data_IF_241933274637
#
_entry.id   IF_241933274637
#
_cell.length_a   1.000
_cell.length_b   1.000
_cell.length_c   1.000
_cell.angle_alpha   90.00
_cell.angle_beta   90.00
_cell.angle_gamma   90.00
#
_symmetry.space_group_name_H-M   'P 1'
#
loop_
_entity.id
_entity.type
_entity.pdbx_description
1 polymer ?
#
# COMPACT_ATOMS: atom_id res chain seq x y z
N UNK A 1 -18.62 29.32 -60.26
CA UNK A 1 -19.00 29.16 -58.71
C UNK A 1 -17.98 28.33 -58.65
N UNK A 2 -16.93 28.48 -57.62
CA UNK A 2 -16.80 28.45 -56.50
C UNK A 2 -17.49 27.12 -55.72
N UNK A 3 -16.43 26.30 -55.28
CA UNK A 3 -16.08 26.62 -53.96
C UNK A 3 -16.47 25.38 -52.84
N UNK A 4 -15.38 24.28 -52.58
CA UNK A 4 -15.81 23.55 -51.12
C UNK A 4 -16.39 22.45 -51.64
N UNK A 5 -15.25 21.05 -51.62
CA UNK A 5 -15.72 20.23 -50.58
C UNK A 5 -14.27 19.53 -49.94
N UNK A 6 -13.88 20.30 -50.00
CA UNK A 6 -12.07 19.74 -48.80
C UNK A 6 -12.45 19.73 -47.75
N UNK A 7 -13.39 19.11 -47.02
CA UNK A 7 -13.51 18.72 -45.34
C UNK A 7 -14.08 18.01 -45.39
N UNK A 8 -13.75 16.32 -45.59
CA UNK A 8 -13.89 15.39 -44.86
C UNK A 8 -12.95 14.66 -44.54
N UNK A 9 -12.14 14.81 -44.43
CA UNK A 9 -10.65 14.21 -43.69
C UNK A 9 -9.54 14.92 -42.38
N UNK A 10 -11.20 15.03 -41.73
CA UNK A 10 -10.00 16.02 -40.55
C UNK A 10 -11.26 16.11 -39.45
N UNK A 11 -11.84 14.78 -38.81
CA UNK A 11 -13.01 15.23 -37.66
C UNK A 11 -12.77 13.45 -37.48
N UNK A 12 -11.64 12.68 -37.21
CA UNK A 12 -12.12 11.83 -36.45
C UNK A 12 -10.65 11.37 -35.34
N UNK A 13 -9.68 12.64 -35.11
CA UNK A 13 -9.01 12.31 -34.27
C UNK A 13 -9.57 13.23 -32.88
N UNK A 14 -10.56 12.42 -32.46
CA UNK A 14 -10.98 13.13 -31.07
C UNK A 14 -11.51 12.46 -30.39
N UNK A 15 -10.43 10.64 -30.22
CA UNK A 15 -11.13 10.23 -28.85
C UNK A 15 -9.66 9.39 -28.83
N UNK A 16 -9.16 9.87 -27.69
CA UNK A 16 -8.89 9.50 -26.55
C UNK A 16 -8.34 10.32 -25.54
N UNK A 17 -8.66 11.17 -25.07
CA UNK A 17 -8.40 11.91 -24.16
C UNK A 17 -9.35 11.53 -22.43
N UNK A 18 -8.29 11.01 -21.69
CA UNK A 18 -8.79 10.50 -20.10
C UNK A 18 -9.63 9.63 -20.26
N UNK A 19 -8.46 8.58 -20.16
CA UNK A 19 -8.73 7.18 -19.52
C UNK A 19 -9.14 7.36 -17.69
N UNK A 20 -10.06 6.69 -17.53
CA UNK A 20 -10.34 7.03 -15.76
C UNK A 20 -8.97 7.72 -14.67
N UNK A 21 -9.22 8.97 -14.44
CA UNK A 21 -8.07 9.24 -13.49
C UNK A 21 -9.20 8.86 -12.33
N UNK A 22 -8.85 7.54 -11.81
CA UNK A 22 -9.17 6.71 -10.43
C UNK A 22 -7.90 7.24 -9.65
N UNK A 23 -7.77 8.99 -8.89
CA UNK A 23 -6.76 8.66 -7.72
C UNK A 23 -8.23 9.22 -6.98
N UNK A 24 -7.66 8.80 -5.35
CA UNK A 24 -6.14 8.07 -5.41
C UNK A 24 -6.48 6.66 -4.49
N UNK A 25 -5.60 6.16 -4.11
CA UNK A 25 -5.85 4.54 -3.09
C UNK A 25 -4.79 5.47 -2.37
N UNK A 26 -4.87 4.93 -0.77
CA UNK A 26 -3.63 4.79 0.30
C UNK A 26 -3.88 3.61 1.00
N UNK A 27 -2.84 3.90 1.88
CA UNK A 27 -2.55 2.57 3.22
C UNK A 27 -4.03 3.17 4.22
N UNK A 28 -4.55 2.25 4.73
CA UNK A 28 -5.59 2.44 5.82
C UNK A 28 -4.90 1.43 7.14
N UNK A 29 -5.30 2.00 8.30
CA UNK A 29 -5.53 1.40 9.69
C UNK A 29 -6.40 0.72 10.20
N UNK A 30 -6.66 -0.73 10.75
CA UNK A 30 -7.16 -0.83 12.01
C UNK A 30 -6.99 0.05 13.17
N UNK A 31 -7.59 1.06 14.02
CA UNK A 31 -7.49 1.38 15.25
C UNK A 31 -8.08 0.93 16.16
N UNK A 32 -7.68 1.12 17.21
CA UNK A 32 -8.53 0.96 18.54
C UNK A 32 -8.40 1.72 19.67
N UNK A 33 -9.59 2.07 20.10
CA UNK A 33 -9.61 3.43 21.19
C UNK A 33 -10.29 3.03 22.58
N UNK A 34 -10.09 3.63 23.09
CA UNK A 34 -10.60 3.31 25.15
C UNK A 34 -11.96 4.16 24.91
N UNK A 35 -12.72 4.27 25.51
CA UNK A 35 -13.52 4.66 26.36
C UNK A 35 -13.76 6.29 26.18
N UNK A 36 -12.51 7.18 25.97
CA UNK A 36 -12.49 8.30 26.30
C UNK A 36 -12.34 9.02 24.56
N UNK A 37 -12.10 7.75 23.61
CA UNK A 37 -11.66 8.19 22.27
C UNK A 37 -10.25 7.94 22.21
N UNK A 38 -9.42 8.04 22.76
CA UNK A 38 -8.10 7.90 22.20
C UNK A 38 -7.23 6.88 21.93
N UNK A 39 -6.49 6.71 20.78
CA UNK A 39 -5.94 5.97 19.97
C UNK A 39 -4.91 5.09 20.88
N UNK A 40 -5.30 3.70 21.32
CA UNK A 40 -4.51 2.65 22.13
C UNK A 40 -3.53 1.79 21.46
N UNK A 41 -3.68 1.37 20.43
CA UNK A 41 -2.53 0.77 19.11
C UNK A 41 -3.73 1.10 18.21
N UNK A 42 -2.31 1.11 16.86
CA UNK A 42 -3.00 0.92 15.39
C UNK A 42 -2.35 -0.49 14.37
N UNK A 43 -3.11 -1.04 13.85
CA UNK A 43 -2.58 -1.84 12.65
C UNK A 43 -3.01 -2.01 11.42
N UNK A 44 -1.74 -1.86 10.61
CA UNK A 44 -2.02 -1.47 9.40
C UNK A 44 -2.89 -2.93 8.48
N UNK A 45 -4.01 -2.69 7.53
CA UNK A 45 -5.19 -3.35 7.21
C UNK A 45 -4.30 -4.76 6.43
N UNK A 46 -2.85 -4.08 5.78
CA UNK A 46 -2.31 -4.89 4.99
C UNK A 46 -1.91 -6.26 5.77
N UNK A 47 -0.99 -5.76 7.08
CA UNK A 47 -0.71 -6.82 8.38
C UNK A 47 -1.73 -7.34 8.82
N UNK A 48 -2.88 -6.88 9.24
CA UNK A 48 -3.73 -7.38 9.76
C UNK A 48 -4.30 -8.51 8.72
N UNK A 49 -5.01 -8.03 7.44
CA UNK A 49 -5.50 -9.52 6.58
C UNK A 49 -4.26 -10.56 6.78
N UNK A 50 -2.93 -9.99 5.90
CA UNK A 50 -1.51 -11.24 6.43
C UNK A 50 -2.37 -12.00 7.42
N UNK A 51 -2.29 -11.67 8.69
CA UNK A 51 -2.52 -12.74 9.39
C UNK A 51 -4.04 -13.43 9.93
N UNK A 52 -4.64 -12.67 9.35
CA UNK A 52 -6.08 -12.96 10.08
C UNK A 52 -6.74 -13.83 8.59
N UNK A 53 -6.35 -13.37 7.74
CA UNK A 53 -7.15 -13.89 6.12
C UNK A 53 -6.55 -14.96 5.38
N UNK A 54 -5.47 -14.50 5.33
CA UNK A 54 -4.24 -15.79 5.13
C UNK A 54 -3.52 -16.24 5.93
N UNK A 55 -3.83 -16.44 7.01
CA UNK A 55 -2.82 -16.72 8.16
C UNK A 55 -1.18 -17.10 7.96
N UNK A 56 -1.18 -16.11 7.21
CA UNK A 56 0.68 -15.46 7.01
C UNK A 56 1.66 -15.51 8.72
N UNK A 57 2.39 -15.77 9.05
CA UNK A 57 3.27 -15.74 9.99
C UNK A 57 3.86 -14.51 10.24
N UNK A 58 3.12 -13.07 9.94
CA UNK A 58 3.46 -11.92 10.00
C UNK A 58 4.42 -11.67 10.83
N UNK A 59 5.82 -11.02 10.54
CA UNK A 59 6.84 -10.47 11.47
C UNK A 59 6.87 -9.61 12.72
N UNK A 60 6.75 -9.54 13.83
CA UNK A 60 6.83 -9.28 14.69
C UNK A 60 7.74 -8.11 14.88
N UNK A 61 7.32 -6.39 15.19
CA UNK A 61 7.87 -5.68 15.30
C UNK A 61 8.86 -5.64 16.46
N UNK A 62 10.08 -5.22 16.88
CA UNK A 62 11.04 -4.75 18.15
C UNK A 62 10.72 -3.46 18.38
N UNK A 63 10.65 -3.14 20.02
CA UNK A 63 10.09 -1.79 20.62
C UNK A 63 11.60 -0.82 19.90
N UNK A 64 12.27 -1.02 19.70
CA UNK A 64 13.59 -0.07 19.40
C UNK A 64 13.57 -0.10 17.87
N UNK A 65 12.58 -0.50 16.79
CA UNK A 65 12.75 -0.66 15.64
C UNK A 65 12.13 0.99 15.02
N UNK A 66 12.58 1.80 14.13
CA UNK A 66 12.55 2.73 13.36
C UNK A 66 12.26 2.17 12.06
N UNK A 67 10.83 2.79 11.54
CA UNK A 67 10.35 2.88 10.01
C UNK A 67 11.35 2.63 9.40
N UNK A 68 12.63 3.20 9.17
CA UNK A 68 13.76 3.30 8.24
C UNK A 68 14.90 1.64 8.24
N UNK A 69 14.72 1.43 9.79
CA UNK A 69 15.75 0.47 9.82
C UNK A 69 14.99 -1.12 9.44
N UNK A 70 13.54 -1.17 9.85
CA UNK A 70 12.88 -2.78 9.31
C UNK A 70 12.81 -2.06 7.75
N UNK A 71 12.63 -1.35 7.04
CA UNK A 71 12.68 -0.93 5.54
C UNK A 71 13.89 -1.14 5.29
N UNK A 72 15.03 -0.91 5.43
CA UNK A 72 16.29 -1.52 5.14
C UNK A 72 16.63 -2.77 5.09
N UNK A 73 16.54 -3.38 6.63
CA UNK A 73 16.67 -4.83 7.21
C UNK A 73 15.36 -5.62 5.68
N UNK A 74 14.69 -5.26 5.35
CA UNK A 74 13.29 -5.90 4.71
C UNK A 74 14.27 -5.80 3.30
N UNK A 75 14.40 -4.78 2.66
CA UNK A 75 15.37 -4.21 1.73
C UNK A 75 16.48 -4.98 1.01
N UNK A 76 17.65 -5.70 2.37
CA UNK A 76 18.25 -6.31 2.44
C UNK A 76 17.94 -7.71 2.49
N UNK A 77 17.68 -7.97 3.00
CA UNK A 77 16.96 -9.63 3.37
C UNK A 77 16.30 -10.36 1.12
N UNK A 78 15.29 -8.84 0.83
CA UNK A 78 14.88 -9.36 -0.78
C UNK A 78 16.46 -8.73 -1.46
N UNK A 79 17.43 -7.92 -1.39
CA UNK A 79 18.75 -8.71 -1.69
C UNK A 79 19.00 -9.69 -2.04
N UNK A 80 19.01 -10.05 -1.14
CA UNK A 80 20.62 -11.20 -0.62
C UNK A 80 19.66 -12.60 -0.97
N UNK A 81 18.27 -12.38 -0.61
CA UNK A 81 17.39 -14.02 -0.75
C UNK A 81 16.57 -14.31 -2.27
N UNK A 82 15.89 -13.01 -2.51
CA UNK A 82 15.14 -12.59 -3.48
C UNK A 82 15.60 -11.79 -4.56
N UNK A 83 17.18 -11.56 -4.91
CA UNK A 83 16.84 -10.67 -5.72
C UNK A 83 16.50 -9.81 -7.15
N UNK A 84 15.69 -10.86 -7.92
CA UNK A 84 14.42 -10.51 -9.16
C UNK A 84 13.31 -10.29 -8.26
N UNK A 85 12.95 -9.92 -7.05
CA UNK A 85 11.89 -9.41 -6.53
C UNK A 85 12.53 -7.77 -5.90
N UNK A 86 13.89 -7.55 -5.63
CA UNK A 86 14.04 -6.74 -5.17
C UNK A 86 14.73 -5.48 -6.21
N UNK A 87 15.43 -6.43 -7.09
CA UNK A 87 15.37 -5.42 -8.61
C UNK A 87 14.05 -5.12 -9.02
N UNK A 88 12.86 -5.89 -9.00
CA UNK A 88 12.08 -4.96 -9.46
C UNK A 88 10.98 -4.34 -8.64
N UNK A 89 11.38 -3.90 -7.27
CA UNK A 89 10.54 -3.35 -6.55
C UNK A 89 11.49 -1.92 -6.20
N UNK A 90 12.67 -1.99 -6.26
CA UNK A 90 13.69 -1.19 -5.57
C UNK A 90 13.52 0.36 -6.29
N UNK A 91 13.51 0.20 -7.32
CA UNK A 91 13.02 1.79 -8.34
C UNK A 91 11.64 2.09 -7.94
N UNK A 92 10.44 1.66 -7.60
CA UNK A 92 8.96 2.14 -6.90
C UNK A 92 9.56 2.56 -5.46
N UNK A 93 10.05 1.60 -4.85
CA UNK A 93 10.37 1.65 -3.47
C UNK A 93 11.21 3.47 -3.00
N UNK A 94 12.28 3.56 -3.98
CA UNK A 94 13.16 4.81 -4.11
C UNK A 94 11.77 5.55 -4.62
N UNK A 95 10.92 5.32 -5.44
CA UNK A 95 9.74 6.83 -5.77
C UNK A 95 9.25 7.29 -4.89
N UNK A 96 8.37 6.21 -4.09
CA UNK A 96 7.76 6.30 -3.15
C UNK A 96 8.15 7.32 -1.89
N UNK A 97 9.23 6.76 -1.64
CA UNK A 97 10.25 7.49 -0.39
C UNK A 97 10.73 8.99 -0.82
N UNK A 98 10.92 9.14 -2.04
CA UNK A 98 11.42 10.42 -2.54
C UNK A 98 9.97 11.67 -2.59
N UNK A 99 8.99 10.89 -2.66
CA UNK A 99 7.22 11.53 -2.73
C UNK A 99 6.47 11.54 -1.82
N UNK A 100 7.22 10.88 -0.71
CA UNK A 100 6.12 10.88 0.64
C UNK A 100 6.32 12.77 1.37
N UNK A 101 5.08 13.24 1.68
CA UNK A 101 4.40 14.41 2.29
C UNK A 101 4.05 13.99 3.37
N UNK A 102 4.16 14.00 4.43
CA UNK A 102 3.64 14.56 5.33
C UNK A 102 2.52 15.86 6.01
N UNK A 103 1.47 14.98 5.95
CA UNK A 103 0.32 16.71 6.23
C UNK A 103 -0.19 16.75 7.76
N UNK A 104 0.02 17.97 8.60
CA UNK A 104 -0.61 17.48 9.55
C UNK A 104 -2.29 17.78 9.50
N UNK A 105 -2.77 16.62 8.84
CA UNK A 105 -4.33 17.14 8.70
C UNK A 105 -4.98 15.38 8.90
N UNK A 106 -6.37 15.58 8.94
CA UNK A 106 -7.05 14.03 9.00
C UNK A 106 -7.16 14.00 7.08
N UNK A 107 -6.54 12.57 7.02
CA UNK A 107 -6.85 12.20 5.37
C UNK A 107 -8.06 11.66 4.82
N UNK A 108 -8.70 12.02 4.25
CA UNK A 108 -10.10 11.69 3.90
C UNK A 108 -10.27 10.41 3.28
N UNK A 109 -11.34 9.76 3.96
CA UNK A 109 -11.00 7.73 3.66
C UNK A 109 -11.78 8.12 2.39
N UNK A 110 -10.70 6.94 0.88
CA UNK A 110 -10.71 6.84 -0.07
C UNK A 110 -11.98 5.55 0.02
N UNK A 111 -13.22 5.52 -0.97
CA UNK A 111 -14.00 4.57 -0.92
C UNK A 111 -13.47 3.09 -1.59
N UNK A 112 -12.21 2.98 -2.17
CA UNK A 112 -11.72 1.91 -2.27
C UNK A 112 -11.14 0.95 -1.27
N UNK A 113 -11.44 1.21 -0.08
CA UNK A 113 -11.12 0.68 1.24
C UNK A 113 -11.02 -1.01 0.81
N UNK A 114 -12.06 -1.18 0.30
CA UNK A 114 -12.21 -2.93 -0.21
C UNK A 114 -11.73 -4.13 1.30
N UNK A 115 -12.34 -3.37 2.31
CA UNK A 115 -12.01 -3.90 3.58
C UNK A 115 -12.43 -5.79 3.74
N UNK A 116 -11.79 -6.79 3.67
CA UNK A 116 -12.33 -8.07 3.52
C UNK A 116 -12.76 -8.69 4.95
N UNK A 117 -12.23 -8.09 5.76
CA UNK A 117 -12.03 -8.63 7.16
C UNK A 117 -12.30 -7.30 8.02
N UNK A 118 -13.12 -7.06 8.91
CA UNK A 118 -12.56 -6.30 10.19
C UNK A 118 -12.64 -6.83 11.45
N UNK A 119 -11.40 -6.15 12.65
CA UNK A 119 -10.98 -7.07 13.93
C UNK A 119 -12.16 -7.15 14.67
N UNK A 120 -11.96 -8.05 15.48
CA UNK A 120 -12.96 -8.61 16.42
C UNK A 120 -12.53 -8.66 17.95
N UNK A 121 -13.33 -8.72 18.49
CA UNK A 121 -13.22 -8.49 20.16
C UNK A 121 -11.63 -8.52 20.57
N UNK A 122 -10.94 -9.76 20.03
CA UNK A 122 -9.52 -9.72 20.31
C UNK A 122 -8.52 -9.53 19.98
N UNK A 123 -9.09 -8.41 18.79
CA UNK A 123 -8.26 -7.15 18.74
C UNK A 123 -8.53 -6.00 19.61
N UNK A 124 -9.35 -5.80 19.59
CA UNK A 124 -9.63 -4.45 20.72
C UNK A 124 -10.62 -4.78 21.96
N UNK A 125 -10.50 -5.14 22.88
CA UNK A 125 -11.63 -5.57 24.18
C UNK A 125 -12.42 -4.32 24.65
N UNK A 126 -12.64 -3.29 24.11
CA UNK A 126 -13.36 -1.80 24.10
C UNK A 126 -14.32 -1.98 22.90
N UNK A 127 -14.09 -2.70 21.60
CA UNK A 127 -14.99 -3.10 20.76
C UNK A 127 -15.00 -1.52 19.89
N UNK A 128 -13.97 -0.76 20.36
CA UNK A 128 -14.36 0.77 19.26
C UNK A 128 -13.10 0.61 18.75
N UNK A 129 -13.04 -0.03 17.74
CA UNK A 129 -12.80 -0.38 16.45
C UNK A 129 -13.16 0.83 15.22
N UNK A 130 -11.79 1.24 14.87
CA UNK A 130 -12.00 2.50 13.48
C UNK A 130 -11.33 2.25 12.46
N UNK A 131 -11.75 2.15 11.30
CA UNK A 131 -11.25 2.34 9.94
C UNK A 131 -10.47 3.65 10.01
N UNK A 132 -8.83 4.08 9.86
CA UNK A 132 -8.22 5.27 9.33
C UNK A 132 -7.59 5.47 8.57
N UNK A 133 -7.72 6.67 7.47
CA UNK A 133 -6.76 6.76 6.23
C UNK A 133 -5.37 7.03 6.84
N UNK A 134 -4.52 6.23 6.57
CA UNK A 134 -3.13 6.82 7.02
C UNK A 134 -2.10 7.44 5.77
N UNK A 135 -2.40 7.09 4.27
CA UNK A 135 -1.90 7.30 3.32
C UNK A 135 -2.85 7.96 2.36
N UNK A 136 -2.79 8.78 1.61
CA UNK A 136 -3.56 8.99 0.18
C UNK A 136 -2.42 9.01 -1.12
N UNK A 137 -2.48 8.59 -2.44
CA UNK A 137 -2.07 8.77 -3.59
C UNK A 137 -2.96 9.73 -4.30
N UNK A 138 -2.01 10.49 -4.84
CA UNK A 138 -2.34 12.10 -5.26
C UNK A 138 -2.45 11.94 -6.79
N UNK A 139 -2.85 13.25 -7.18
CA UNK A 139 -3.13 12.64 -8.63
C UNK A 139 -1.88 13.35 -9.27
N UNK A 140 -0.64 13.61 -8.74
CA UNK A 140 0.60 14.44 -8.88
C UNK A 140 1.66 13.55 -8.87
N UNK A 141 1.24 12.41 -8.63
CA UNK A 141 2.11 11.11 -7.65
C UNK A 141 2.74 11.50 -6.34
N UNK A 142 2.22 12.25 -5.84
CA UNK A 142 2.83 12.59 -4.14
C UNK A 142 1.81 11.31 -3.39
N UNK A 143 2.49 11.38 -2.05
CA UNK A 143 1.81 10.43 -1.15
C UNK A 143 1.81 10.99 0.11
N UNK A 144 0.35 11.61 0.54
CA UNK A 144 0.01 12.03 1.19
C UNK A 144 0.39 11.05 2.85
N UNK A 145 0.94 11.25 3.31
CA UNK A 145 0.90 10.74 5.01
C UNK A 145 0.56 11.69 6.47
N UNK A 146 -0.72 11.13 6.53
CA UNK A 146 -0.96 11.76 8.32
C UNK A 146 0.27 11.63 9.05
N UNK A 147 1.31 12.88 9.50
CA UNK A 147 1.94 13.18 10.43
C UNK A 147 1.64 12.84 11.80
N UNK A 148 0.56 13.29 12.56
CA UNK A 148 0.07 12.48 13.57
C UNK A 148 0.24 10.98 13.82
N UNK A 149 -0.24 10.24 12.91
CA UNK A 149 0.04 8.88 12.76
C UNK A 149 1.51 8.40 12.56
N UNK A 150 2.00 8.97 11.30
CA UNK A 150 3.28 8.45 11.67
C UNK A 150 4.58 8.87 12.51
N UNK A 151 3.78 9.63 13.69
CA UNK A 151 5.00 10.11 14.22
C UNK A 151 3.99 9.76 15.66
N UNK A 152 2.77 8.75 15.78
CA UNK A 152 2.60 8.05 16.67
C UNK A 152 3.35 6.70 16.88
N UNK A 153 3.16 6.87 18.68
CA UNK A 153 3.90 5.37 19.37
C UNK A 153 3.05 4.33 19.17
N UNK A 154 1.96 4.52 19.15
CA UNK A 154 0.97 3.75 18.70
C UNK A 154 0.93 2.91 17.64
N UNK A 155 1.69 3.10 16.88
CA UNK A 155 1.53 2.44 15.58
C UNK A 155 3.50 2.15 15.38
N UNK A 156 3.24 0.45 15.40
CA UNK A 156 4.45 0.26 15.60
C UNK A 156 5.24 0.51 13.90
N UNK A 157 6.70 0.69 14.57
CA UNK A 157 7.21 0.80 13.15
C UNK A 157 7.66 -0.22 11.76
N UNK A 158 7.04 -1.51 12.43
CA UNK A 158 6.82 -2.57 11.19
C UNK A 158 5.47 -2.03 10.12
N UNK A 159 4.53 -1.45 10.54
CA UNK A 159 3.27 -1.34 10.10
C UNK A 159 3.63 0.05 9.17
N UNK A 160 4.49 1.00 9.41
CA UNK A 160 5.24 2.28 8.24
C UNK A 160 5.77 2.06 7.55
N UNK A 161 6.56 0.74 7.99
CA UNK A 161 7.88 0.15 6.68
C UNK A 161 6.30 -1.06 5.82
N UNK A 162 5.87 -1.23 6.23
CA UNK A 162 4.98 -1.97 5.36
C UNK A 162 3.69 -1.36 4.44
N UNK A 163 3.45 0.21 4.86
CA UNK A 163 2.79 1.14 4.25
C UNK A 163 3.93 1.37 2.61
N UNK A 164 4.65 1.49 3.55
CA UNK A 164 5.92 2.08 1.90
C UNK A 164 6.28 1.03 1.24
N UNK A 165 6.18 0.09 1.50
CA UNK A 165 5.80 -1.28 0.18
C UNK A 165 4.51 -1.16 -0.40
N UNK A 166 3.71 -1.11 0.55
CA UNK A 166 2.11 -1.17 -0.01
C UNK A 166 1.97 -0.05 -1.38
N UNK A 167 3.28 1.02 -1.11
CA UNK A 167 2.77 2.12 -1.84
C UNK A 167 3.57 1.48 -3.18
N UNK A 168 4.91 0.97 -2.90
CA UNK A 168 5.80 1.07 -4.25
C UNK A 168 5.08 -0.23 -4.95
N UNK A 169 4.64 -1.35 -4.11
CA UNK A 169 3.90 -2.47 -4.59
C UNK A 169 2.59 -2.08 -6.00
N UNK A 170 1.82 -1.19 -4.91
CA UNK A 170 0.45 -0.96 -5.69
C UNK A 170 1.28 0.03 -6.76
N UNK A 171 2.01 1.01 -6.88
CA UNK A 171 2.37 2.14 -8.21
C UNK A 171 3.07 0.92 -9.04
N UNK A 172 3.35 -0.25 -8.81
CA UNK A 172 4.35 -1.26 -9.96
C UNK A 172 2.93 -1.88 -10.65
N UNK A 173 2.19 -2.31 -9.44
CA UNK A 173 1.26 -3.30 -10.27
C UNK A 173 0.02 -2.53 -11.09
N UNK A 174 -0.29 -1.01 -10.52
CA UNK A 174 -0.46 -0.08 -11.79
C UNK A 174 0.08 0.30 -13.14
N UNK A 175 1.40 0.00 -12.86
CA UNK A 175 2.03 0.44 -14.13
C UNK A 175 2.54 -0.07 -14.65
N UNK A 176 2.36 -1.58 -14.44
CA UNK A 176 2.58 -3.09 -15.42
C UNK A 176 1.64 -3.52 -15.36
N UNK A 177 0.55 -3.70 -14.54
CA UNK A 177 -0.80 -4.41 -14.84
C UNK A 177 -2.11 -4.09 -14.82
N UNK A 178 -2.01 -2.52 -15.16
CA UNK A 178 -3.30 -1.61 -15.26
C UNK A 178 -4.50 -1.96 -13.78
N UNK A 179 -3.89 -2.54 -12.55
CA UNK A 179 -4.28 -2.27 -11.24
C UNK A 179 -5.29 -1.26 -11.11
N UNK A 180 -6.55 -1.57 -10.67
CA UNK A 180 -7.59 -0.75 -10.19
C UNK A 180 -7.42 -0.62 -8.56
N UNK A 181 -7.36 -1.59 -7.91
CA UNK A 181 -7.96 -1.57 -6.24
C UNK A 181 -6.40 -2.22 -6.04
N UNK A 182 -6.43 -1.85 -4.64
CA UNK A 182 -4.70 -2.14 -3.94
C UNK A 182 -4.99 -3.87 -3.59
N UNK A 183 -5.65 -4.70 -3.96
CA UNK A 183 -6.13 -6.10 -2.86
C UNK A 183 -5.46 -6.90 -3.47
N UNK A 184 -4.18 -7.09 -4.34
CA UNK A 184 -3.11 -7.39 -4.96
C UNK A 184 -1.93 -6.96 -3.64
N UNK A 185 -1.43 -5.60 -4.12
CA UNK A 185 -0.55 -4.66 -3.62
C UNK A 185 -0.60 -5.03 -1.72
N UNK A 186 -1.67 -5.40 -0.84
CA UNK A 186 -1.76 -6.22 0.17
C UNK A 186 -1.73 -7.35 0.34
N UNK A 187 -1.88 -8.05 -0.32
CA UNK A 187 -1.19 -9.40 -0.11
C UNK A 187 0.02 -9.28 -0.43
N UNK A 188 0.85 -9.13 -1.49
CA UNK A 188 1.72 -8.74 -1.88
C UNK A 188 2.89 -8.38 -0.70
N UNK A 189 2.25 -7.36 0.05
CA UNK A 189 3.04 -6.65 0.96
C UNK A 189 2.98 -7.44 2.45
N UNK A 190 1.71 -8.12 2.59
CA UNK A 190 1.21 -9.42 3.79
C UNK A 190 2.70 -9.99 3.73
N UNK A 191 2.45 -10.79 2.09
CA UNK A 191 3.93 -11.75 2.23
C UNK A 191 5.51 -11.11 2.52
N UNK A 192 5.72 -10.43 2.30
CA UNK A 192 6.96 -9.70 2.50
C UNK A 192 7.45 -9.25 4.16
N UNK A 193 6.42 -9.39 4.39
CA UNK A 193 6.37 -9.09 6.02
C UNK A 193 6.11 -10.42 6.89
N UNK A 194 6.36 -11.62 6.12
CA UNK A 194 6.69 -12.89 6.70
C UNK A 194 7.62 -13.41 7.29
N UNK A 195 7.58 -14.49 7.65
CA UNK A 195 8.75 -15.03 8.79
C UNK A 195 9.15 -16.56 7.85
N UNK A 196 8.63 -16.44 6.68
CA UNK A 196 8.41 -17.48 5.96
C UNK A 196 9.88 -17.35 5.26
N UNK A 197 10.33 -19.04 4.75
CA UNK A 197 11.67 -18.56 3.95
C UNK A 197 11.60 -18.29 2.24
N UNK A 198 12.62 -18.04 1.96
CA UNK A 198 12.75 -17.33 0.59
C UNK A 198 12.26 -18.39 -0.50
N UNK A 199 12.10 -19.88 0.10
CA UNK A 199 11.48 -20.91 -1.52
C UNK A 199 9.89 -20.90 -1.24
N UNK A 200 9.32 -20.65 -0.22
CA UNK A 200 7.83 -20.15 0.09
C UNK A 200 7.37 -19.24 -0.05
N UNK A 201 8.14 -18.26 0.22
CA UNK A 201 7.93 -16.61 -0.62
C UNK A 201 7.73 -16.46 -2.04
N UNK A 202 9.04 -16.73 -2.72
CA UNK A 202 9.24 -17.02 -4.14
C UNK A 202 8.06 -17.60 -4.66
N UNK A 203 7.29 -18.74 -3.81
CA UNK A 203 5.99 -19.66 -4.78
C UNK A 203 5.00 -18.65 -4.54
N UNK A 204 4.79 -18.11 -3.25
CA UNK A 204 3.63 -17.17 -3.23
C UNK A 204 3.26 -16.48 -4.01
N UNK A 205 5.04 -15.43 -4.19
CA UNK A 205 4.33 -14.05 -4.96
C UNK A 205 4.57 -14.40 -6.62
N UNK A 206 5.07 -15.56 -6.89
CA UNK A 206 5.28 -15.89 -8.47
C UNK A 206 3.52 -15.99 -9.10
N UNK A 207 2.70 -16.67 -8.22
CA UNK A 207 1.36 -16.74 -8.16
C UNK A 207 1.28 -15.17 -8.73
N UNK A 208 0.98 -13.92 -8.38
CA UNK A 208 0.20 -12.64 -8.18
C UNK A 208 1.48 -11.29 -9.29
N UNK A 209 2.50 -12.02 -8.93
CA UNK A 209 3.65 -10.88 -9.93
C UNK A 209 4.17 -11.54 -11.27
N UNK A 210 3.71 -13.08 -11.72
CA UNK A 210 3.81 -13.49 -12.99
C UNK A 210 5.31 -13.37 -13.22
N UNK A 211 5.60 -14.20 -11.98
CA UNK A 211 7.77 -14.12 -12.25
C UNK A 211 7.85 -15.49 -12.69
N UNK A 212 8.54 -15.55 -13.84
CA UNK A 212 9.38 -16.63 -14.87
C UNK A 212 9.73 -17.17 -13.68
N UNK A 213 9.43 -18.75 -13.93
CA UNK A 213 10.34 -19.71 -12.54
C UNK A 213 11.47 -19.87 -13.06
#
# INVERSE_FOLDING_TARGET
MKLVLILFTLLHSASLFAGPRVIGNGGGLWTCHDAQGEMQFGVLVDLYEASNEFELPVILGQYSDTPESVLKSRQKWLQENLPQIDSLLRPYLERVQKNIHFVDAKLRSIEDIYNRIEPGYDFCFTENIKYTQFANFTVDGRILISEQLWYSSKIAAINKAALIFHEAIYLMLRETKNETDSVNARYITGILFTTLNPTEMKKKLSHVMDLQQ
#
